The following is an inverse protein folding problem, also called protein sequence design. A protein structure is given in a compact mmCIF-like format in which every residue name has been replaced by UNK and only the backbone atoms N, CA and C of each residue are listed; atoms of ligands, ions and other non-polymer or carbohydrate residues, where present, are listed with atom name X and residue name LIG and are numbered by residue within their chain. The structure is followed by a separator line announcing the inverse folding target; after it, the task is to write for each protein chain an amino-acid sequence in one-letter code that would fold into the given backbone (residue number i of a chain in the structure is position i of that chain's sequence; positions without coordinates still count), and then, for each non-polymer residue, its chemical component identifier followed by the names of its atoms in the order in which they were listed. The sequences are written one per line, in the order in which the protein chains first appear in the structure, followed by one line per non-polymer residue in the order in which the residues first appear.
data_IF_049589315907
#
_entry.id   IF_049589315907
#
_cell.length_a   1.000
_cell.length_b   1.000
_cell.length_c   1.000
_cell.angle_alpha   90.00
_cell.angle_beta   90.00
_cell.angle_gamma   90.00
#
_symmetry.space_group_name_H-M   'P 1'
#
loop_
_entity.id
_entity.type
_entity.pdbx_description
1 polymer ?
#
# COMPACT_ATOMS: atom_id res chain seq x y z
N UNK A 1 101.05 3.18 -33.12
CA UNK A 1 100.80 3.23 -34.35
C UNK A 1 99.24 3.94 -35.01
N UNK A 2 99.32 5.20 -35.45
CA UNK A 2 98.62 5.89 -36.39
C UNK A 2 96.99 5.99 -35.73
N UNK A 3 96.25 6.69 -35.37
CA UNK A 3 96.21 8.33 -35.80
C UNK A 3 94.87 9.17 -35.69
N UNK A 4 94.85 10.15 -35.68
CA UNK A 4 93.38 11.62 -35.65
C UNK A 4 92.44 11.14 -35.36
N UNK A 5 91.55 12.16 -34.25
CA UNK A 5 90.88 13.05 -34.50
C UNK A 5 89.63 13.09 -35.04
N UNK A 6 88.43 13.60 -34.75
CA UNK A 6 87.67 14.56 -34.59
C UNK A 6 86.09 14.36 -33.70
N UNK A 7 85.45 15.70 -33.53
CA UNK A 7 84.47 15.70 -32.62
C UNK A 7 83.13 15.57 -33.90
N UNK A 8 82.02 15.28 -33.15
CA UNK A 8 80.84 15.60 -33.53
C UNK A 8 79.91 15.90 -32.07
N UNK A 9 79.21 16.93 -32.15
CA UNK A 9 77.85 17.00 -30.89
C UNK A 9 76.63 16.46 -31.49
N UNK A 10 75.86 16.01 -31.00
CA UNK A 10 74.46 15.31 -31.42
C UNK A 10 73.11 15.51 -29.84
N UNK A 11 72.63 16.55 -29.72
CA UNK A 11 71.56 16.99 -29.35
C UNK A 11 70.58 15.65 -29.13
N UNK A 12 69.85 15.13 -28.08
CA UNK A 12 68.55 14.17 -28.03
C UNK A 12 68.13 14.95 -26.68
N UNK A 13 66.91 15.45 -27.32
CA UNK A 13 65.52 15.58 -26.17
C UNK A 13 64.87 14.46 -26.29
N UNK A 14 64.72 13.61 -25.04
CA UNK A 14 63.35 13.02 -25.10
C UNK A 14 62.78 12.70 -23.75
N UNK A 15 61.72 13.53 -23.17
CA UNK A 15 60.36 13.21 -22.88
C UNK A 15 60.37 12.71 -21.15
N UNK A 16 59.78 13.82 -20.46
CA UNK A 16 59.48 13.16 -19.14
C UNK A 16 58.38 12.66 -19.26
N UNK A 17 57.94 11.24 -18.69
CA UNK A 17 56.53 10.66 -19.21
C UNK A 17 56.16 11.01 -17.53
N UNK A 18 55.20 12.15 -17.60
CA UNK A 18 54.89 12.13 -16.38
C UNK A 18 53.32 11.31 -16.07
N UNK A 19 53.60 10.18 -15.62
CA UNK A 19 52.53 9.19 -15.10
C UNK A 19 51.60 9.72 -14.02
N UNK A 20 50.39 10.31 -14.56
CA UNK A 20 49.38 10.91 -13.71
C UNK A 20 48.93 9.52 -13.34
N UNK A 21 48.43 9.30 -12.20
CA UNK A 21 47.76 8.77 -11.48
C UNK A 21 46.33 8.83 -11.56
N UNK A 22 45.59 7.75 -12.38
CA UNK A 22 44.51 8.44 -11.82
C UNK A 22 43.29 7.48 -10.84
N UNK A 23 42.78 8.53 -10.38
CA UNK A 23 42.52 7.88 -8.78
C UNK A 23 40.43 7.02 -9.15
N UNK A 24 41.08 5.88 -9.79
CA UNK A 24 39.94 4.28 -9.86
C UNK A 24 39.20 4.35 -8.73
N UNK A 25 39.82 4.40 -7.46
CA UNK A 25 39.88 3.60 -6.18
C UNK A 25 38.99 4.03 -5.69
N UNK A 26 38.12 5.57 -5.75
CA UNK A 26 37.58 6.40 -4.26
C UNK A 26 36.20 6.08 -4.42
N UNK A 27 35.73 5.31 -5.27
CA UNK A 27 34.05 5.28 -5.17
C UNK A 27 33.82 4.41 -4.52
N UNK A 28 34.19 2.98 -4.84
CA UNK A 28 33.97 1.78 -4.08
C UNK A 28 33.97 1.66 -2.66
N UNK A 29 34.90 2.95 -2.05
CA UNK A 29 34.94 3.17 -0.55
C UNK A 29 33.97 3.68 0.12
N UNK A 30 33.41 4.85 -0.19
CA UNK A 30 32.30 5.63 -0.16
C UNK A 30 30.76 5.15 -0.29
N UNK A 31 30.39 4.40 -1.25
CA UNK A 31 29.31 3.66 -0.83
C UNK A 31 29.38 2.23 -0.41
N UNK A 32 30.51 1.61 0.25
CA UNK A 32 30.45 0.80 1.71
C UNK A 32 30.62 1.12 2.62
N UNK A 33 30.70 2.76 2.74
CA UNK A 33 31.10 3.75 4.32
C UNK A 33 29.44 3.78 4.27
N UNK A 34 28.67 4.43 3.36
CA UNK A 34 27.26 4.54 3.37
C UNK A 34 26.55 3.65 3.65
N UNK A 35 26.67 2.33 3.12
CA UNK A 35 26.23 1.19 3.43
C UNK A 35 26.22 0.54 4.94
N UNK A 36 27.46 0.77 5.55
CA UNK A 36 28.02 0.23 6.80
C UNK A 36 27.41 1.52 7.89
N UNK A 37 26.67 2.85 7.40
CA UNK A 37 26.37 3.79 8.06
C UNK A 37 25.22 3.11 8.01
N UNK A 38 24.42 2.95 7.14
CA UNK A 38 22.61 2.68 6.91
C UNK A 38 22.29 1.28 7.98
N UNK A 39 23.85 -0.11 7.81
CA UNK A 39 23.18 -0.98 9.08
C UNK A 39 23.31 -0.94 10.03
N UNK A 40 23.96 0.03 10.71
CA UNK A 40 23.84 0.74 11.78
C UNK A 40 22.82 0.97 12.71
N UNK A 41 22.07 2.07 11.44
CA UNK A 41 20.77 2.51 11.89
C UNK A 41 20.23 1.40 11.69
N UNK A 42 19.56 0.46 10.51
CA UNK A 42 19.09 -0.57 10.70
C UNK A 42 19.18 -1.50 11.96
N UNK A 43 20.75 -1.41 12.77
CA UNK A 43 20.63 -2.21 14.11
C UNK A 43 20.32 -1.62 15.31
N UNK A 44 18.86 -0.39 15.29
CA UNK A 44 18.06 -0.09 16.50
C UNK A 44 17.58 -1.43 16.78
N UNK A 45 17.43 -1.69 18.35
CA UNK A 45 16.68 -2.79 18.63
C UNK A 45 15.72 -2.43 19.55
N UNK A 46 14.93 -3.42 20.10
CA UNK A 46 13.76 -2.72 21.29
C UNK A 46 14.48 -2.51 22.47
N UNK A 47 13.80 -1.18 22.54
CA UNK A 47 14.28 -0.31 24.12
C UNK A 47 15.19 0.47 23.74
N UNK A 48 15.55 0.90 22.27
CA UNK A 48 16.62 1.65 21.84
C UNK A 48 17.89 1.00 22.07
N UNK A 49 17.97 -0.22 21.66
CA UNK A 49 19.15 -1.10 22.00
C UNK A 49 20.05 -0.60 20.27
N UNK A 50 21.53 -0.51 20.61
CA UNK A 50 22.18 0.24 19.73
C UNK A 50 22.12 1.69 19.04
N UNK A 51 21.39 2.29 19.90
CA UNK A 51 20.77 3.22 19.65
C UNK A 51 22.21 4.65 19.47
N UNK A 52 23.20 4.14 20.18
CA UNK A 52 24.17 5.03 20.22
C UNK A 52 25.25 5.40 18.63
N UNK A 53 25.28 3.95 18.64
CA UNK A 53 25.41 4.12 17.14
C UNK A 53 24.86 4.29 15.98
N UNK A 54 23.51 4.38 15.91
CA UNK A 54 22.84 4.51 14.72
C UNK A 54 22.96 6.20 15.44
N UNK A 55 23.05 6.59 16.10
CA UNK A 55 23.03 8.54 16.28
C UNK A 55 24.19 8.69 15.51
N UNK A 56 25.60 8.36 15.76
CA UNK A 56 26.77 8.07 15.24
C UNK A 56 26.60 8.18 13.63
N UNK A 57 26.17 7.13 13.20
CA UNK A 57 26.01 6.73 12.44
C UNK A 57 25.02 7.73 11.30
N UNK A 58 24.24 7.91 11.75
CA UNK A 58 23.29 9.37 11.13
C UNK A 58 23.73 10.68 11.41
N UNK A 59 24.13 11.16 12.55
CA UNK A 59 25.57 11.86 12.24
C UNK A 59 26.31 12.53 11.00
N UNK A 60 26.86 11.24 10.48
CA UNK A 60 27.80 11.09 9.32
C UNK A 60 27.05 10.92 7.98
N UNK A 61 26.28 10.74 8.02
CA UNK A 61 24.97 10.59 6.84
C UNK A 61 24.39 11.83 6.62
N UNK A 62 24.22 12.37 7.75
CA UNK A 62 23.17 13.81 7.34
C UNK A 62 24.24 14.80 7.09
N UNK A 63 25.67 14.66 7.41
CA UNK A 63 27.18 15.40 6.62
C UNK A 63 27.44 14.78 5.44
N UNK A 64 26.80 14.23 4.76
CA UNK A 64 27.48 13.62 3.45
C UNK A 64 27.05 14.86 2.07
N UNK A 65 27.67 14.41 1.29
CA UNK A 65 27.57 15.32 -0.09
C UNK A 65 25.94 15.06 -0.26
N UNK A 66 25.09 16.17 -0.65
CA UNK A 66 24.22 16.02 -1.71
C UNK A 66 23.77 14.47 -2.74
N UNK A 67 25.32 14.59 -3.12
CA UNK A 67 25.16 13.49 -4.76
C UNK A 67 25.06 12.30 -4.01
N UNK A 68 24.84 12.08 -2.73
CA UNK A 68 25.02 10.35 -2.47
C UNK A 68 23.63 10.21 -1.77
N UNK A 69 22.53 11.15 -1.80
CA UNK A 69 21.49 10.92 -1.27
C UNK A 69 20.46 9.59 -2.12
N UNK A 70 21.08 9.49 -3.26
CA UNK A 70 20.16 8.02 -3.81
C UNK A 70 20.48 6.85 -3.53
N UNK A 71 21.72 6.56 -2.68
CA UNK A 71 22.61 5.57 -1.68
C UNK A 71 21.91 5.40 -0.51
N UNK A 72 21.90 6.69 -0.28
CA UNK A 72 20.52 6.43 0.99
C UNK A 72 19.15 6.21 1.53
N UNK A 73 18.61 6.68 0.12
CA UNK A 73 17.39 6.50 -0.36
C UNK A 73 17.27 4.85 -0.39
N UNK A 74 18.39 4.58 -1.53
CA UNK A 74 18.49 2.41 -1.37
C UNK A 74 18.00 1.82 -0.01
N UNK A 75 19.01 2.59 0.76
CA UNK A 75 18.71 2.26 2.29
C UNK A 75 17.20 1.80 3.23
N UNK A 76 16.15 2.59 2.56
CA UNK A 76 14.94 2.23 2.97
C UNK A 76 14.40 1.21 3.08
N UNK A 77 13.76 0.50 3.87
CA UNK A 77 12.95 -0.68 4.22
C UNK A 77 11.70 -0.46 4.41
N UNK A 78 10.69 -1.39 5.11
CA UNK A 78 9.56 -1.48 5.25
C UNK A 78 9.85 -1.69 6.82
N UNK A 79 11.13 -1.32 7.53
CA UNK A 79 11.01 -1.13 8.77
C UNK A 79 10.60 0.93 9.18
N UNK A 80 9.56 0.98 9.89
CA UNK A 80 9.29 2.72 10.06
C UNK A 80 10.33 3.16 10.70
N UNK A 81 11.03 2.65 11.48
CA UNK A 81 12.03 3.24 12.52
C UNK A 81 12.95 3.62 11.61
N UNK A 82 13.84 2.71 11.31
CA UNK A 82 14.89 2.79 10.28
C UNK A 82 14.58 3.93 8.95
N UNK A 83 13.24 3.03 8.14
CA UNK A 83 13.05 4.58 7.67
C UNK A 83 13.28 5.84 7.90
N UNK A 84 12.29 6.17 9.25
CA UNK A 84 12.41 7.53 9.38
C UNK A 84 13.50 7.99 9.77
N UNK A 85 14.94 7.22 10.77
CA UNK A 85 16.17 8.09 10.55
C UNK A 85 16.65 8.23 9.41
N UNK A 86 17.11 7.72 8.20
CA UNK A 86 17.25 7.80 7.07
C UNK A 86 16.59 8.79 6.01
N UNK A 87 15.24 9.01 6.26
CA UNK A 87 14.41 10.06 5.62
C UNK A 87 14.89 11.50 6.72
N UNK A 88 15.22 11.44 7.98
CA UNK A 88 15.67 12.54 8.54
C UNK A 88 17.17 13.09 8.19
N UNK A 89 18.08 12.28 7.96
CA UNK A 89 19.41 12.03 7.01
C UNK A 89 19.31 13.17 5.86
N UNK A 90 18.45 12.35 4.88
CA UNK A 90 18.26 12.86 3.78
C UNK A 90 17.72 14.78 3.45
N UNK A 91 16.47 14.37 4.38
CA UNK A 91 15.77 15.88 4.85
C UNK A 91 16.99 16.67 4.82
N UNK A 92 17.78 16.44 6.09
CA UNK A 92 19.51 17.34 6.87
C UNK A 92 20.00 17.65 5.72
N UNK A 93 20.18 16.78 4.74
CA UNK A 93 21.27 17.11 3.67
C UNK A 93 20.79 18.53 2.46
N UNK A 94 19.29 18.09 2.32
CA UNK A 94 19.15 18.99 1.26
C UNK A 94 18.30 20.19 2.35
N UNK A 95 18.51 20.10 3.18
CA UNK A 95 18.20 21.80 3.72
C UNK A 95 19.92 22.34 4.14
N UNK A 96 20.50 21.86 4.18
CA UNK A 96 21.89 22.46 4.75
C UNK A 96 22.42 22.90 3.10
N UNK A 97 22.16 22.01 1.83
CA UNK A 97 22.59 22.16 0.70
C UNK A 97 21.70 23.10 -0.08
N UNK A 98 20.34 23.39 0.70
CA UNK A 98 19.10 24.57 0.46
C UNK A 98 18.75 24.07 -0.88
N UNK A 99 18.72 22.55 -1.29
CA UNK A 99 18.20 22.05 -2.46
C UNK A 99 19.03 22.40 -3.82
N UNK A 100 20.07 23.21 -3.35
CA UNK A 100 20.85 23.79 -4.99
C UNK A 100 21.86 22.84 -5.52
N UNK A 101 22.02 21.59 -5.07
CA UNK A 101 22.89 20.43 -5.74
C UNK A 101 22.63 19.27 -5.70
N UNK A 102 20.52 18.68 -5.58
CA UNK A 102 20.24 17.64 -6.02
C UNK A 102 21.07 16.87 -6.98
N UNK A 103 21.33 15.67 -6.96
CA UNK A 103 21.59 15.10 -8.12
C UNK A 103 20.28 14.49 -9.18
N UNK A 104 19.59 15.22 -9.67
CA UNK A 104 18.34 15.42 -11.08
C UNK A 104 18.83 14.16 -11.65
N UNK A 105 19.96 13.74 -12.06
CA UNK A 105 19.81 13.00 -13.33
C UNK A 105 20.17 11.71 -12.86
N UNK A 106 19.77 11.14 -11.22
CA UNK A 106 20.20 10.22 -10.83
C UNK A 106 18.91 9.73 -9.83
N UNK A 107 18.21 10.84 -9.87
CA UNK A 107 16.64 10.41 -8.95
C UNK A 107 15.84 10.33 -10.15
N UNK A 108 15.72 10.91 -11.22
CA UNK A 108 14.98 10.38 -12.35
C UNK A 108 15.14 8.67 -12.51
N UNK A 109 16.19 8.56 -12.60
CA UNK A 109 16.13 6.78 -12.94
C UNK A 109 15.72 5.92 -11.92
N UNK A 110 16.37 7.04 -10.18
CA UNK A 110 15.68 6.03 -9.08
C UNK A 110 14.34 6.01 -9.09
N UNK A 111 13.62 6.99 -9.06
CA UNK A 111 12.31 6.95 -9.59
C UNK A 111 11.44 6.13 -10.03
N UNK A 112 12.15 5.68 -11.26
CA UNK A 112 11.42 4.86 -12.25
C UNK A 112 11.87 3.86 -11.75
N UNK A 113 12.54 2.87 -11.14
CA UNK A 113 13.10 1.64 -10.76
C UNK A 113 11.83 1.51 -9.47
N UNK A 114 10.81 0.11 -9.77
CA UNK A 114 9.85 -0.12 -9.17
C UNK A 114 10.82 -1.21 -8.34
N UNK A 115 11.92 -1.27 -7.91
CA UNK A 115 12.42 -2.58 -7.24
C UNK A 115 12.99 -1.99 -5.62
N UNK A 116 12.74 -0.31 -6.21
CA UNK A 116 13.11 0.39 -4.48
C UNK A 116 12.02 0.53 -3.82
N UNK A 117 12.02 1.06 -2.66
CA UNK A 117 11.31 0.94 -1.45
C UNK A 117 10.28 2.38 -1.81
N UNK A 118 8.74 2.06 -1.86
CA UNK A 118 7.92 2.89 -2.33
C UNK A 118 8.14 4.20 -1.74
N UNK A 119 8.91 4.12 -0.12
CA UNK A 119 8.76 5.52 -0.18
C UNK A 119 9.98 5.98 0.00
N UNK A 120 10.89 5.65 -0.32
CA UNK A 120 11.74 6.38 -1.38
C UNK A 120 11.83 6.71 -2.11
N UNK A 121 11.02 6.03 -3.16
CA UNK A 121 10.56 6.31 -4.79
C UNK A 121 9.66 7.75 -4.43
N UNK A 122 8.97 7.77 -3.08
CA UNK A 122 8.16 8.80 -2.82
C UNK A 122 9.40 10.28 -2.95
N UNK A 123 9.74 9.90 -1.87
CA UNK A 123 10.89 11.14 -1.21
C UNK A 123 11.55 11.47 -2.11
N UNK A 124 12.33 11.16 -3.17
CA UNK A 124 12.94 11.07 -4.09
C UNK A 124 12.06 12.04 -5.62
N UNK A 125 11.11 11.55 -5.43
CA UNK A 125 10.26 12.58 -6.49
C UNK A 125 10.00 13.52 -5.92
N UNK A 126 9.67 13.83 -4.39
CA UNK A 126 8.89 15.09 -3.27
C UNK A 126 10.32 16.09 -3.96
N UNK A 127 11.29 15.49 -3.50
CA UNK A 127 12.64 16.20 -3.80
C UNK A 127 12.98 17.08 -4.99
N UNK A 128 13.15 15.79 -6.02
CA UNK A 128 13.02 16.19 -7.54
C UNK A 128 11.91 17.57 -7.91
N UNK A 129 10.80 17.50 -7.75
CA UNK A 129 9.93 18.26 -8.00
C UNK A 129 9.66 19.82 -7.23
N UNK A 130 10.44 19.93 -6.17
CA UNK A 130 11.22 20.76 -5.64
C UNK A 130 11.90 21.54 -5.99
N UNK A 131 13.02 21.55 -6.92
CA UNK A 131 13.96 21.54 -7.91
C UNK A 131 13.95 22.16 -8.85
N UNK A 132 13.39 21.03 -9.72
CA UNK A 132 12.76 20.71 -11.20
C UNK A 132 11.12 20.70 -11.09
N UNK A 133 10.09 21.74 -11.07
CA UNK A 133 8.78 21.57 -11.41
C UNK A 133 7.88 21.15 -12.36
N UNK A 134 8.96 20.96 -13.20
CA UNK A 134 8.59 20.32 -14.89
C UNK A 134 8.17 18.75 -14.89
N UNK A 135 9.32 18.32 -13.41
CA UNK A 135 9.62 17.23 -13.59
C UNK A 135 7.75 15.99 -13.47
N UNK A 136 7.02 16.42 -12.20
CA UNK A 136 5.99 15.97 -12.28
C UNK A 136 5.26 15.75 -13.55
N UNK A 137 5.20 17.26 -14.48
CA UNK A 137 4.61 16.60 -16.07
C UNK A 137 5.01 15.77 -17.13
N UNK A 138 6.29 15.48 -16.53
CA UNK A 138 7.44 14.38 -16.72
C UNK A 138 6.94 12.70 -16.86
N UNK A 139 6.58 13.13 -15.44
CA UNK A 139 6.82 11.81 -14.85
C UNK A 139 5.41 11.00 -14.07
N UNK A 140 4.96 12.14 -13.67
CA UNK A 140 3.39 11.46 -13.34
C UNK A 140 2.44 10.27 -14.03
N UNK A 141 2.65 10.88 -15.21
CA UNK A 141 1.66 10.09 -16.47
C UNK A 141 1.92 8.65 -16.31
N UNK A 142 2.97 8.22 -16.06
CA UNK A 142 4.22 7.02 -15.60
C UNK A 142 3.56 6.30 -14.70
N UNK A 143 2.53 6.88 -14.07
CA UNK A 143 3.01 5.97 -12.51
C UNK A 143 0.99 5.37 -12.06
N UNK A 144 0.39 5.36 -13.44
CA UNK A 144 -0.89 4.88 -13.05
C UNK A 144 -1.39 3.29 -12.69
N UNK A 145 -0.27 2.84 -13.15
CA UNK A 145 0.16 1.36 -12.26
C UNK A 145 1.22 1.33 -11.49
N UNK A 146 2.16 2.09 -10.76
CA UNK A 146 3.07 1.99 -10.09
C UNK A 146 2.39 1.78 -8.76
N UNK A 147 3.42 0.31 -7.69
CA UNK A 147 3.20 -0.10 -7.15
C UNK A 147 3.68 0.85 -5.47
N UNK A 148 3.92 2.12 -6.01
CA UNK A 148 3.57 3.24 -4.84
C UNK A 148 2.08 3.99 -4.96
N UNK A 149 1.33 3.44 -4.17
CA UNK A 149 -0.08 4.55 -3.95
C UNK A 149 -0.13 5.06 -3.70
N UNK A 150 0.96 6.14 -3.54
CA UNK A 150 1.11 7.72 -3.26
C UNK A 150 1.07 8.30 -4.54
N UNK A 151 2.28 8.06 -5.44
CA UNK A 151 2.76 8.11 -6.49
C UNK A 151 1.62 8.09 -7.63
N UNK A 152 1.06 6.72 -7.74
CA UNK A 152 -0.17 6.18 -8.10
C UNK A 152 -1.46 7.32 -8.20
N UNK A 153 -1.78 7.42 -7.02
CA UNK A 153 -2.67 8.70 -6.25
C UNK A 153 -2.53 9.99 -7.34
N UNK A 154 -1.51 10.11 -7.25
CA UNK A 154 -1.16 11.55 -7.96
C UNK A 154 -1.03 11.62 -9.33
N UNK A 155 -0.83 10.03 -10.33
CA UNK A 155 -1.56 9.94 -11.84
C UNK A 155 -2.73 9.67 -12.04
N UNK A 156 -3.53 9.48 -11.22
CA UNK A 156 -4.58 9.16 -11.44
C UNK A 156 -5.87 10.40 -10.93
N UNK A 157 -5.00 11.37 -10.23
CA UNK A 157 -5.46 12.54 -10.05
C UNK A 157 -5.49 13.91 -11.41
N UNK A 158 -4.07 13.19 -12.21
CA UNK A 158 -3.72 14.49 -13.32
C UNK A 158 -4.63 13.46 -14.36
N UNK A 159 -4.96 12.47 -15.08
CA UNK A 159 -5.72 11.82 -15.71
C UNK A 159 -7.27 11.90 -15.46
N UNK A 160 -7.63 12.10 -14.41
CA UNK A 160 -8.75 12.54 -13.85
C UNK A 160 -9.12 13.89 -14.39
N UNK A 161 -8.15 14.98 -14.26
CA UNK A 161 -7.89 16.23 -14.45
C UNK A 161 -8.15 16.56 -16.54
N UNK A 162 -7.14 15.76 -16.74
CA UNK A 162 -7.17 15.60 -18.21
C UNK A 162 -8.29 15.33 -18.93
N UNK A 163 -9.44 14.28 -18.60
CA UNK A 163 -10.45 13.99 -18.52
C UNK A 163 -11.09 14.80 -18.81
N UNK A 164 -11.34 15.50 -17.57
CA UNK A 164 -11.95 16.68 -17.43
C UNK A 164 -11.86 18.21 -18.11
N UNK A 165 -10.50 18.17 -18.36
CA UNK A 165 -9.92 18.91 -19.59
C UNK A 165 -10.32 18.74 -21.03
N UNK A 166 -10.82 17.60 -21.17
CA UNK A 166 -11.42 17.02 -23.01
C UNK A 166 -12.70 17.24 -22.67
N UNK A 167 -13.36 17.02 -21.45
CA UNK A 167 -15.02 17.50 -21.36
C UNK A 167 -15.44 19.02 -21.99
N UNK A 168 -14.51 19.53 -20.95
CA UNK A 168 -14.70 21.24 -21.37
C UNK A 168 -14.87 21.93 -22.66
N UNK A 169 -14.33 20.73 -23.52
CA UNK A 169 -14.25 21.41 -25.18
C UNK A 169 -15.63 21.11 -25.96
N UNK A 170 -16.55 20.17 -25.53
CA UNK A 170 -17.73 20.15 -25.47
C UNK A 170 -18.11 20.07 -27.49
N UNK A 171 -17.21 18.88 -27.88
CA UNK A 171 -17.25 18.05 -28.73
C UNK A 171 -17.33 16.83 -29.19
N UNK A 172 -18.01 16.21 -29.63
CA UNK A 172 -18.62 14.88 -29.80
C UNK A 172 -17.40 13.36 -29.60
N UNK A 173 -15.83 13.94 -30.43
CA UNK A 173 -14.44 13.88 -30.18
C UNK A 173 -14.30 13.76 -29.09
N UNK A 174 -14.02 14.74 -28.55
CA UNK A 174 -13.52 14.92 -26.97
C UNK A 174 -14.21 14.38 -25.88
N UNK A 175 -15.47 14.07 -25.84
CA UNK A 175 -16.51 13.04 -24.98
C UNK A 175 -16.24 11.47 -25.57
N UNK A 176 -15.82 11.13 -26.63
CA UNK A 176 -15.20 9.99 -26.69
C UNK A 176 -13.91 9.61 -25.91
N UNK A 177 -12.96 10.62 -26.18
CA UNK A 177 -12.02 10.72 -25.98
C UNK A 177 -11.73 10.91 -24.20
N UNK A 178 -12.86 11.46 -23.63
CA UNK A 178 -12.61 11.91 -21.78
C UNK A 178 -13.27 10.45 -21.49
N UNK A 179 -14.19 9.35 -21.74
CA UNK A 179 -14.70 8.39 -21.84
C UNK A 179 -13.76 7.39 -21.22
N UNK A 180 -12.53 7.46 -22.16
CA UNK A 180 -12.19 6.04 -22.34
C UNK A 180 -10.86 6.80 -21.32
N UNK A 181 -10.40 7.78 -20.97
CA UNK A 181 -9.41 8.32 -20.43
C UNK A 181 -10.64 7.99 -18.20
N UNK A 182 -11.45 7.84 -18.39
CA UNK A 182 -12.00 7.73 -17.44
C UNK A 182 -11.90 6.32 -16.83
N UNK A 183 -12.55 5.77 -17.90
CA UNK A 183 -12.37 4.35 -17.69
C UNK A 183 -10.87 3.85 -17.55
N UNK A 184 -9.92 4.28 -17.98
CA UNK A 184 -8.62 3.38 -17.83
C UNK A 184 -8.32 4.00 -16.34
N UNK A 185 -8.63 5.36 -15.95
CA UNK A 185 -8.20 6.15 -14.56
C UNK A 185 -8.84 5.16 -13.66
N UNK A 186 -10.48 5.35 -14.09
CA UNK A 186 -10.77 4.21 -12.91
C UNK A 186 -10.71 2.82 -12.92
N UNK A 187 -10.10 2.06 -13.40
CA UNK A 187 -8.89 0.63 -13.52
C UNK A 187 -7.95 1.09 -12.78
N UNK A 188 -7.37 2.00 -12.77
CA UNK A 188 -5.74 2.33 -11.74
C UNK A 188 -6.09 2.82 -10.38
N UNK A 189 -7.49 3.75 -10.48
CA UNK A 189 -7.86 4.02 -9.50
C UNK A 189 -7.79 2.99 -8.31
N UNK A 190 -7.30 3.63 -6.46
CA UNK A 190 -7.35 2.90 -5.56
C UNK A 190 -7.98 3.22 -4.19
N UNK A 191 -8.43 4.52 -4.11
CA UNK A 191 -8.65 5.58 -3.52
C UNK A 191 -10.47 5.79 -3.73
N UNK A 192 -11.16 5.64 -2.91
CA UNK A 192 -12.39 5.45 -3.05
C UNK A 192 -13.17 6.97 -3.56
N UNK A 193 -12.26 8.48 -3.30
CA UNK A 193 -12.90 9.20 -3.84
C UNK A 193 -12.52 9.48 -5.11
N UNK A 194 -11.00 9.29 -5.97
CA UNK A 194 -10.65 8.98 -7.31
C UNK A 194 -11.93 7.85 -7.82
N UNK A 195 -12.04 6.53 -7.30
CA UNK A 195 -12.93 6.16 -7.90
C UNK A 195 -14.63 6.56 -8.07
N UNK A 196 -14.87 7.00 -6.61
CA UNK A 196 -16.20 7.42 -7.38
C UNK A 196 -16.12 8.73 -8.03
N UNK A 197 -15.61 9.70 -8.36
CA UNK A 197 -15.29 10.67 -9.02
C UNK A 197 -15.24 10.46 -10.28
N UNK A 198 -14.14 9.15 -10.77
CA UNK A 198 -14.36 8.56 -12.21
C UNK A 198 -15.90 7.90 -12.23
N UNK A 199 -16.37 7.00 -11.52
CA UNK A 199 -16.97 6.36 -11.65
C UNK A 199 -18.54 7.07 -11.89
N UNK A 200 -18.76 8.63 -11.34
CA UNK A 200 -19.83 9.51 -11.64
C UNK A 200 -19.57 10.06 -12.84
N UNK A 201 -18.31 10.56 -13.30
CA UNK A 201 -18.59 10.85 -14.33
C UNK A 201 -18.39 10.06 -15.25
N UNK A 202 -18.26 8.64 -15.73
CA UNK A 202 -18.78 7.84 -16.49
C UNK A 202 -20.48 7.40 -16.48
N UNK A 203 -20.94 7.26 -15.39
CA UNK A 203 -21.98 7.39 -15.72
C UNK A 203 -23.24 8.95 -15.91
N UNK A 204 -22.51 9.73 -15.73
CA UNK A 204 -23.24 10.84 -16.49
C UNK A 204 -23.06 10.89 -18.10
N UNK A 205 -21.69 9.92 -18.56
CA UNK A 205 -21.47 10.07 -19.92
C UNK A 205 -22.77 8.15 -20.59
N UNK A 206 -23.44 8.26 -19.56
CA UNK A 206 -23.98 6.84 -19.86
C UNK A 206 -23.59 5.40 -19.74
N UNK A 207 -22.71 5.27 -19.26
CA UNK A 207 -22.05 3.85 -19.24
C UNK A 207 -22.22 3.46 -17.49
N UNK A 208 -22.25 2.45 -17.40
CA UNK A 208 -22.58 1.33 -16.35
C UNK A 208 -21.59 1.26 -15.41
N UNK A 209 -20.89 1.61 -14.08
CA UNK A 209 -20.25 1.53 -13.18
C UNK A 209 -20.25 0.55 -12.40
N UNK A 210 -19.75 -0.56 -12.15
CA UNK A 210 -19.96 -1.45 -10.66
C UNK A 210 -18.68 -1.59 -9.83
N UNK A 211 -19.22 -0.83 -8.82
CA UNK A 211 -18.20 -0.74 -7.66
C UNK A 211 -17.85 -1.73 -6.73
N UNK A 212 -19.15 -2.58 -6.93
CA UNK A 212 -18.94 -3.72 -5.76
C UNK A 212 -17.66 -5.00 -6.86
N UNK A 213 -17.73 -5.00 -8.05
CA UNK A 213 -16.61 -5.95 -8.91
C UNK A 213 -14.92 -4.85 -8.77
N UNK A 214 -15.33 -3.54 -8.94
CA UNK A 214 -14.18 -2.62 -8.78
C UNK A 214 -13.77 -3.05 -7.47
N UNK A 215 -13.78 -3.12 -6.34
CA UNK A 215 -13.37 -3.05 -5.34
C UNK A 215 -13.51 -4.68 -4.93
N UNK A 216 -13.87 -5.41 -5.26
CA UNK A 216 -14.11 -6.84 -4.98
C UNK A 216 -14.43 -7.44 -3.60
N UNK A 217 -16.07 -6.25 -3.65
CA UNK A 217 -16.46 -6.34 -2.45
C UNK A 217 -17.56 -7.80 -2.12
N UNK A 218 -17.75 -8.39 -1.37
CA UNK A 218 -18.07 -9.40 -1.25
C UNK A 218 -19.79 -9.28 -0.74
N UNK A 219 -20.65 -9.78 -1.41
CA UNK A 219 -21.93 -9.04 -1.37
C UNK A 219 -22.95 -9.89 -0.78
N UNK A 220 -22.81 -11.43 -1.09
CA UNK A 220 -23.53 -12.38 -0.92
C UNK A 220 -23.02 -13.95 0.19
N UNK A 221 -23.54 -13.53 1.37
CA UNK A 221 -23.38 -14.26 2.62
C UNK A 221 -24.59 -14.86 3.47
N UNK A 222 -24.40 -15.77 3.86
CA UNK A 222 -25.00 -16.95 5.08
C UNK A 222 -25.11 -15.81 6.47
N UNK A 223 -26.28 -15.92 7.22
CA UNK A 223 -25.60 -15.13 8.58
C UNK A 223 -26.56 -15.72 9.19
N UNK A 224 -25.79 -15.97 10.52
CA UNK A 224 -26.03 -16.61 11.67
C UNK A 224 -26.14 -15.95 13.17
N UNK A 225 -27.04 -15.47 13.94
CA UNK A 225 -26.86 -14.52 15.11
C UNK A 225 -28.41 -14.91 15.87
N UNK A 226 -28.35 -14.28 17.28
CA UNK A 226 -27.34 -13.45 18.34
C UNK A 226 -26.70 -14.77 19.04
N UNK A 227 -25.52 -14.85 18.63
CA UNK A 227 -24.88 -15.45 19.79
C UNK A 227 -24.02 -14.66 21.13
N UNK A 228 -23.86 -15.21 21.81
CA UNK A 228 -23.80 -14.33 23.43
C UNK A 228 -22.31 -13.74 23.36
N UNK A 229 -22.37 -12.23 23.75
CA UNK A 229 -21.40 -11.58 23.61
C UNK A 229 -21.64 -10.84 24.95
N UNK A 230 -21.85 -11.08 26.28
CA UNK A 230 -22.05 -10.58 27.38
C UNK A 230 -20.74 -10.15 28.40
N UNK A 231 -20.64 -8.60 28.21
CA UNK A 231 -19.29 -8.17 29.04
C UNK A 231 -18.62 -8.65 27.78
N UNK A 232 -18.54 -8.18 27.26
CA UNK A 232 -17.90 -8.39 25.60
C UNK A 232 -17.06 -9.92 25.87
N UNK A 233 -17.30 -10.74 26.99
CA UNK A 233 -16.57 -12.25 26.97
C UNK A 233 -17.21 -13.11 25.63
N UNK A 234 -17.77 -12.86 24.77
CA UNK A 234 -18.17 -13.51 23.47
C UNK A 234 -17.00 -13.68 22.22
N UNK A 235 -16.34 -12.15 22.28
CA UNK A 235 -15.08 -11.95 21.43
C UNK A 235 -13.92 -13.14 21.24
N UNK A 236 -13.54 -13.70 22.64
CA UNK A 236 -12.82 -14.78 23.25
C UNK A 236 -13.28 -15.97 22.82
N UNK A 237 -14.83 -16.44 23.76
CA UNK A 237 -15.62 -17.55 23.31
C UNK A 237 -15.88 -18.02 21.83
N UNK A 238 -15.30 -19.29 21.49
CA UNK A 238 -15.31 -20.02 20.15
C UNK A 238 -17.23 -20.61 20.67
N UNK A 239 -17.70 -20.06 19.47
CA UNK A 239 -19.12 -20.91 19.15
C UNK A 239 -18.82 -21.54 18.15
N UNK A 240 -20.17 -21.95 18.07
CA UNK A 240 -20.41 -23.09 17.23
C UNK A 240 -19.61 -23.50 15.81
N UNK A 241 -20.33 -21.99 14.45
CA UNK A 241 -19.43 -21.88 13.43
C UNK A 241 -17.85 -22.10 13.65
N UNK A 242 -17.41 -21.43 14.80
CA UNK A 242 -15.96 -21.44 14.98
C UNK A 242 -15.83 -22.68 15.14
N UNK A 243 -16.07 -23.89 15.68
CA UNK A 243 -15.61 -24.97 15.93
C UNK A 243 -15.88 -26.25 15.24
N UNK A 244 -17.42 -26.03 14.84
CA UNK A 244 -17.52 -26.84 13.48
C UNK A 244 -18.22 -25.86 12.35
N UNK A 245 -17.76 -25.46 11.41
CA UNK A 245 -18.62 -24.56 10.67
C UNK A 245 -19.00 -25.60 9.41
N UNK A 246 -20.89 -25.84 9.38
CA UNK A 246 -21.62 -26.47 8.77
C UNK A 246 -22.54 -25.15 8.41
N UNK A 247 -22.81 -24.88 7.00
CA UNK A 247 -22.89 -23.64 6.96
C UNK A 247 -24.78 -23.68 6.26
N UNK A 248 -25.19 -25.32 6.74
CA UNK A 248 -26.60 -25.77 6.63
C UNK A 248 -27.32 -25.96 8.19
N UNK A 249 -26.01 -26.61 8.96
CA UNK A 249 -26.16 -26.32 10.78
C UNK A 249 -27.36 -25.43 11.70
N UNK A 250 -27.28 -25.97 12.52
CA UNK A 250 -27.86 -25.34 13.90
C UNK A 250 -26.99 -25.20 14.81
N UNK A 251 -27.27 -23.98 16.09
CA UNK A 251 -26.11 -24.04 16.80
C UNK A 251 -26.75 -23.36 18.28
N UNK A 252 -26.57 -23.64 18.84
CA UNK A 252 -27.18 -22.71 20.03
C UNK A 252 -26.55 -21.21 20.54
N UNK A 253 -27.30 -20.70 19.94
CA UNK A 253 -27.59 -19.21 20.26
C UNK A 253 -27.72 -18.79 21.66
N UNK A 254 -27.82 -17.05 21.78
CA UNK A 254 -28.09 -16.38 23.02
C UNK A 254 -29.33 -17.35 23.83
N UNK A 255 -30.33 -17.43 22.82
CA UNK A 255 -31.77 -17.17 23.15
C UNK A 255 -32.16 -18.50 22.89
N UNK A 256 -31.53 -19.34 22.29
CA UNK A 256 -32.31 -20.89 22.09
C UNK A 256 -31.25 -21.40 20.78
N UNK A 257 -31.97 -22.27 20.03
CA UNK A 257 -31.05 -22.63 18.57
C UNK A 257 -31.43 -21.93 17.69
N UNK A 258 -30.82 -21.52 16.56
CA UNK A 258 -30.32 -20.61 15.72
C UNK A 258 -29.84 -21.63 14.49
N UNK A 259 -30.61 -20.96 13.18
CA UNK A 259 -29.76 -21.34 11.66
C UNK A 259 -29.36 -19.95 11.22
N UNK A 260 -28.54 -20.78 9.79
CA UNK A 260 -28.06 -20.02 8.81
C UNK A 260 -29.48 -18.90 7.61
N UNK A 261 -29.26 -17.95 7.48
CA UNK A 261 -30.15 -17.31 6.54
C UNK A 261 -29.25 -16.64 4.90
N UNK A 262 -29.79 -16.82 3.86
CA UNK A 262 -29.40 -16.16 3.40
C UNK A 262 -28.99 -14.98 2.94
N UNK A 263 -28.25 -14.08 2.66
CA UNK A 263 -28.59 -12.59 2.30
C UNK A 263 -27.71 -11.93 1.05
N UNK A 264 -28.02 -11.40 0.57
CA UNK A 264 -27.28 -10.54 -0.43
C UNK A 264 -27.36 -9.14 -0.01
N UNK A 265 -26.85 -8.11 0.04
CA UNK A 265 -26.88 -6.53 -0.18
C UNK A 265 -26.72 -6.13 -1.64
N UNK A 266 -27.14 -5.53 -1.55
CA UNK A 266 -27.41 -4.27 -2.91
C UNK A 266 -26.21 -3.06 -2.35
N UNK A 267 -25.42 -2.89 -1.55
CA UNK A 267 -24.90 -1.79 -1.13
C UNK A 267 -24.00 -1.78 -2.35
N UNK A 268 -23.44 -0.35 -2.61
CA UNK A 268 -22.07 -0.74 -3.84
C UNK A 268 -21.13 -0.65 -3.02
N UNK A 269 -20.99 -0.26 -2.19
CA UNK A 269 -19.81 -0.75 -1.35
C UNK A 269 -19.78 -2.01 -0.35
N UNK A 270 -21.05 -3.07 -0.58
CA UNK A 270 -20.84 -4.16 0.13
C UNK A 270 -21.29 -4.19 1.31
N UNK A 271 -22.09 -3.05 2.12
CA UNK A 271 -22.37 -3.48 3.49
C UNK A 271 -23.18 -4.20 3.82
N UNK A 272 -23.15 -5.02 4.67
CA UNK A 272 -24.09 -5.51 5.32
C UNK A 272 -24.82 -4.84 6.77
N UNK A 273 -26.07 -4.41 6.85
CA UNK A 273 -26.71 -3.71 8.16
C UNK A 273 -27.37 -5.23 8.81
N UNK A 274 -26.53 -5.37 9.84
CA UNK A 274 -26.98 -6.49 10.52
C UNK A 274 -28.43 -6.53 11.51
N UNK A 275 -28.18 -4.95 11.76
CA UNK A 275 -29.56 -4.54 12.88
C UNK A 275 -30.64 -4.83 11.64
N UNK A 276 -30.86 -4.22 10.61
CA UNK A 276 -31.43 -4.72 9.26
C UNK A 276 -32.02 -6.34 9.10
N UNK A 277 -31.01 -6.86 9.27
CA UNK A 277 -31.11 -8.44 8.54
C UNK A 277 -31.72 -9.40 9.59
N UNK A 278 -31.22 -8.87 10.63
CA UNK A 278 -30.74 -10.29 12.03
C UNK A 278 -31.87 -9.42 13.22
N UNK A 279 -32.21 -8.01 12.89
CA UNK A 279 -32.61 -7.71 13.93
C UNK A 279 -31.67 -6.85 15.29
N UNK A 280 -32.04 -6.25 16.50
CA UNK A 280 -31.42 -5.43 17.10
C UNK A 280 -31.07 -6.45 18.28
N UNK A 281 -29.59 -6.56 18.49
CA UNK A 281 -29.46 -7.29 19.41
C UNK A 281 -28.11 -6.45 20.69
N UNK A 282 -28.03 -6.58 21.27
CA UNK A 282 -27.31 -6.23 22.72
C UNK A 282 -26.23 -7.06 23.27
N UNK A 283 -24.99 -6.90 23.46
CA UNK A 283 -24.04 -8.04 23.75
C UNK A 283 -24.32 -9.28 23.15
N UNK A 284 -24.08 -9.29 21.80
CA UNK A 284 -24.34 -10.40 20.88
C UNK A 284 -23.29 -10.41 19.61
N UNK A 285 -23.26 -11.63 19.45
CA UNK A 285 -22.30 -11.83 17.77
C UNK A 285 -22.87 -12.32 16.25
N UNK A 286 -22.96 -11.97 15.60
CA UNK A 286 -23.46 -12.35 14.53
C UNK A 286 -21.90 -12.77 13.66
N UNK A 287 -22.29 -14.29 13.00
CA UNK A 287 -21.30 -14.77 12.12
C UNK A 287 -21.55 -14.69 10.71
N UNK A 288 -20.94 -14.51 9.17
CA UNK A 288 -21.25 -13.86 8.64
C UNK A 288 -20.37 -15.02 7.69
N UNK A 289 -20.67 -16.08 6.81
CA UNK A 289 -20.12 -16.86 5.60
C UNK A 289 -20.13 -16.76 4.26
N UNK A 290 -18.67 -16.56 3.76
CA UNK A 290 -19.03 -16.65 2.07
C UNK A 290 -18.30 -18.16 1.39
N UNK A 291 -18.33 -17.92 0.14
CA UNK A 291 -17.49 -19.30 -0.30
C UNK A 291 -16.84 -17.85 -1.62
N UNK A 292 -15.58 -18.40 -1.70
CA UNK A 292 -14.52 -17.69 -3.20
C UNK A 292 -14.38 -18.89 -3.75
N UNK A 293 -14.83 -18.81 -5.16
CA UNK A 293 -13.97 -20.18 -6.11
C UNK A 293 -12.68 -18.93 -6.71
N UNK A 294 -11.59 -19.73 -6.39
CA UNK A 294 -10.25 -18.65 -6.95
C UNK A 294 -9.67 -19.81 -8.04
N UNK A 295 -9.68 -19.53 -9.74
CA UNK A 295 -9.57 -20.45 -10.55
C UNK A 295 -7.62 -21.01 -10.29
N UNK A 296 -6.71 -20.01 -9.55
CA UNK A 296 -5.70 -20.54 -8.70
C UNK A 296 -5.06 -20.44 -7.65
N UNK A 297 -4.25 -20.98 -6.88
CA UNK A 297 -3.84 -20.12 -5.92
C UNK A 297 -2.85 -18.69 -5.72
N UNK A 298 -3.15 -18.05 -5.28
CA UNK A 298 -2.83 -16.95 -5.16
C UNK A 298 -3.26 -15.83 -3.80
N UNK A 299 -1.76 -15.14 -3.39
CA UNK A 299 -2.32 -14.24 -2.54
C UNK A 299 -3.53 -13.22 -2.32
N UNK A 300 -4.18 -13.16 -1.27
CA UNK A 300 -5.30 -12.49 -1.11
C UNK A 300 -5.59 -11.37 -0.15
N UNK A 301 -5.85 -10.34 0.47
CA UNK A 301 -6.07 -9.73 1.19
C UNK A 301 -7.43 -9.21 1.93
N UNK A 302 -8.22 -9.87 2.73
CA UNK A 302 -9.46 -9.82 3.24
C UNK A 302 -9.62 -8.47 3.78
N UNK A 303 -10.16 -7.35 3.11
CA UNK A 303 -10.46 -6.01 4.14
C UNK A 303 -11.29 -5.65 4.60
N UNK A 304 -11.51 -5.73 5.79
CA UNK A 304 -12.81 -5.50 6.78
C UNK A 304 -12.87 -4.00 7.30
N UNK A 305 -14.27 -3.57 6.78
CA UNK A 305 -14.47 -2.25 7.24
C UNK A 305 -15.51 -2.62 8.56
N UNK A 306 -15.76 -2.60 10.00
CA UNK A 306 -16.38 -2.47 10.78
C UNK A 306 -16.35 -1.36 12.30
N UNK A 307 -17.34 -1.20 12.60
CA UNK A 307 -17.38 -0.26 13.54
C UNK A 307 -17.58 -1.43 14.70
N UNK A 308 -17.82 -2.39 14.68
CA UNK A 308 -17.54 -3.63 16.06
C UNK A 308 -16.15 -4.47 15.89
N UNK A 309 -16.26 -5.29 17.28
CA UNK A 309 -15.19 -5.89 17.26
C UNK A 309 -15.16 -7.40 16.59
N UNK A 310 -14.25 -7.87 15.67
CA UNK A 310 -14.24 -8.45 14.59
C UNK A 310 -13.10 -9.71 14.82
N UNK A 311 -13.25 -10.61 13.86
CA UNK A 311 -12.00 -11.75 13.49
C UNK A 311 -12.49 -12.29 12.46
N UNK A 312 -11.50 -12.36 11.45
CA UNK A 312 -11.86 -13.23 10.22
C UNK A 312 -10.64 -14.35 9.81
N UNK A 313 -11.88 -15.12 9.07
CA UNK A 313 -10.77 -16.40 8.98
C UNK A 313 -11.05 -16.75 7.57
N UNK A 314 -10.10 -17.21 7.01
CA UNK A 314 -9.70 -17.78 5.33
C UNK A 314 -9.88 -19.57 5.45
N UNK A 315 -10.40 -20.35 4.92
CA UNK A 315 -10.12 -21.75 5.01
C UNK A 315 -9.61 -22.34 6.55
N UNK A 316 -10.43 -21.81 7.70
CA UNK A 316 -9.71 -22.07 9.06
C UNK A 316 -8.89 -21.27 9.60
N UNK A 317 -7.94 -20.71 8.43
CA UNK A 317 -7.02 -20.04 9.49
C UNK A 317 -7.26 -18.69 9.95
N UNK A 318 -7.03 -18.31 11.13
CA UNK A 318 -7.43 -16.50 11.65
C UNK A 318 -6.33 -15.77 10.67
N UNK A 319 -6.90 -15.00 10.24
CA UNK A 319 -6.34 -14.05 9.63
C UNK A 319 -6.16 -12.48 10.80
N UNK A 320 -6.93 -12.09 11.11
CA UNK A 320 -7.14 -11.01 11.98
C UNK A 320 -8.16 -10.97 12.77
N UNK A 321 -8.05 -10.32 14.13
CA UNK A 321 -8.57 -10.51 15.53
C UNK A 321 -8.48 -9.28 16.09
N UNK A 322 -9.67 -8.25 15.67
CA UNK A 322 -9.64 -6.45 16.76
C UNK A 322 -10.33 -6.70 17.46
N UNK A 323 -10.28 -6.76 19.12
CA UNK A 323 -10.96 -6.47 20.40
C UNK A 323 -11.46 -4.94 20.33
N UNK A 324 -12.15 -4.39 19.03
CA UNK A 324 -12.04 -2.51 18.93
C UNK A 324 -13.37 -2.59 18.59
N UNK A 325 -13.89 -1.65 19.66
CA UNK A 325 -15.62 -1.04 19.60
C UNK A 325 -15.24 0.69 19.30
N UNK A 326 -16.18 0.59 18.33
CA UNK A 326 -16.27 2.31 17.92
C UNK A 326 -15.12 3.47 18.08
N UNK A 327 -14.07 2.20 16.83
CA UNK A 327 -13.13 3.18 16.11
C UNK A 327 -13.56 3.83 14.76
N UNK A 328 -14.60 4.45 14.78
CA UNK A 328 -15.43 4.61 13.52
C UNK A 328 -15.07 3.33 12.83
N UNK A 329 -15.99 3.85 11.26
CA UNK A 329 -15.66 2.58 9.92
C UNK A 329 -15.39 3.04 9.04
N UNK A 330 -13.92 2.74 8.31
CA UNK A 330 -13.57 2.86 7.81
C UNK A 330 -13.35 1.71 6.31
N UNK A 331 -13.45 2.08 5.05
CA UNK A 331 -13.05 0.93 4.18
C UNK A 331 -11.65 0.42 4.58
N UNK A 332 -11.33 -0.65 4.70
CA UNK A 332 -9.69 -1.27 4.65
C UNK A 332 -9.56 -1.21 6.01
N UNK A 333 -10.33 -1.05 6.90
CA UNK A 333 -9.82 -0.85 8.27
C UNK A 333 -9.01 -2.17 9.12
N UNK A 334 -9.51 -3.63 8.75
CA UNK A 334 -8.85 -4.16 9.29
C UNK A 334 -8.28 -5.35 7.78
N UNK A 335 -6.76 -5.35 7.87
CA UNK A 335 -6.50 -6.19 6.42
C UNK A 335 -5.88 -7.69 7.08
N UNK A 336 -6.73 -8.60 6.81
CA UNK A 336 -5.76 -10.23 6.69
C UNK A 336 -5.30 -10.30 5.44
N UNK A 337 -4.37 -11.20 5.91
CA UNK A 337 -3.53 -11.51 4.94
C UNK A 337 -3.06 -13.00 4.99
N UNK A 338 -3.53 -13.43 3.51
CA UNK A 338 -3.79 -15.53 3.43
C UNK A 338 -3.67 -15.66 2.15
N UNK A 339 -3.86 -16.65 1.72
CA UNK A 339 -3.64 -17.36 0.27
C UNK A 339 -5.48 -17.80 0.21
N UNK A 340 -5.67 -17.78 -1.43
CA UNK A 340 -6.64 -18.57 -1.88
C UNK A 340 -5.81 -19.61 -2.07
N UNK A 341 -6.88 -20.94 -2.38
CA UNK A 341 -6.34 -22.03 -2.93
C UNK A 341 -6.92 -22.16 -4.20
N UNK A 342 -6.91 -23.23 -5.08
CA UNK A 342 -7.54 -22.98 -6.19
C UNK A 342 -8.87 -23.64 -6.36
N UNK A 343 -10.09 -23.45 -6.77
CA UNK A 343 -11.09 -24.15 -6.06
C UNK A 343 -12.18 -23.24 -4.92
N UNK A 344 -13.19 -23.70 -4.30
CA UNK A 344 -13.13 -23.41 -3.12
C UNK A 344 -12.43 -22.68 -2.34
N UNK A 345 -12.95 -21.48 -1.38
CA UNK A 345 -12.20 -20.86 -0.27
C UNK A 345 -13.26 -20.95 0.35
N UNK A 346 -13.56 -21.20 2.07
CA UNK A 346 -14.26 -20.36 2.91
C UNK A 346 -13.93 -19.33 3.44
N UNK A 347 -14.49 -18.26 3.33
CA UNK A 347 -14.16 -16.92 4.68
C UNK A 347 -14.95 -17.39 5.72
N UNK A 348 -14.87 -16.78 7.05
CA UNK A 348 -15.57 -16.90 8.11
C UNK A 348 -15.24 -15.68 8.72
N UNK A 349 -16.74 -14.52 9.19
CA UNK A 349 -16.42 -13.06 9.84
C UNK A 349 -17.34 -13.50 10.72
N UNK A 350 -16.47 -12.68 12.10
CA UNK A 350 -17.64 -13.07 13.30
C UNK A 350 -17.57 -11.24 13.48
N UNK A 351 -18.88 -10.80 14.09
CA UNK A 351 -19.01 -9.60 14.30
C UNK A 351 -19.64 -9.05 15.77
N UNK A 352 -19.04 -8.60 16.17
CA UNK A 352 -18.83 -8.50 18.14
C UNK A 352 -19.81 -7.14 18.08
N UNK A 353 -21.01 -7.29 18.99
CA UNK A 353 -21.61 -6.39 19.46
C UNK A 353 -21.99 -6.53 20.94
N UNK A 354 -21.86 -5.21 21.58
CA UNK A 354 -21.58 -4.63 22.71
C UNK A 354 -23.18 -3.90 23.48
N UNK A 355 -22.90 -3.92 24.85
CA UNK A 355 -24.59 -3.81 25.61
C UNK A 355 -24.36 -2.19 25.94
N UNK A 356 -23.86 -1.43 24.86
CA UNK A 356 -23.55 -0.08 25.19
C UNK A 356 -25.16 0.42 24.17
N UNK A 357 -25.67 1.72 25.20
CA UNK A 357 -26.94 1.68 24.76
C UNK A 357 -27.16 3.11 23.80
N UNK A 358 -25.92 4.15 23.65
CA UNK A 358 -26.04 5.38 23.28
C UNK A 358 -26.70 5.36 21.88
N UNK A 359 -27.03 6.33 20.84
CA UNK A 359 -27.54 6.04 19.84
C UNK A 359 -26.09 5.59 18.89
N UNK A 360 -25.03 6.37 18.66
CA UNK A 360 -23.92 6.35 18.37
C UNK A 360 -23.53 4.27 18.10
N UNK A 361 -23.50 4.53 19.43
CA UNK A 361 -22.58 3.19 19.59
C UNK A 361 -23.60 1.41 19.27
N UNK A 362 -24.89 1.83 18.41
CA UNK A 362 -26.14 0.97 18.22
C UNK A 362 -25.92 0.54 16.69
N UNK A 363 -24.39 0.68 16.43
CA UNK A 363 -24.43 0.05 14.56
C UNK A 363 -24.05 -1.32 15.08
N UNK A 364 -24.45 -2.33 14.05
CA UNK A 364 -24.29 -3.40 13.74
C UNK A 364 -23.71 -3.84 12.61
N UNK A 365 -22.89 -3.47 11.58
CA UNK A 365 -22.86 -3.87 10.27
C UNK A 365 -21.46 -4.03 9.95
N UNK A 366 -20.55 -4.32 9.06
CA UNK A 366 -19.62 -4.58 8.26
C UNK A 366 -19.96 -4.35 6.95
N UNK A 367 -18.76 -4.19 6.21
CA UNK A 367 -18.46 -4.78 4.91
C UNK A 367 -16.87 -5.53 4.53
N UNK A 368 -16.99 -6.87 3.47
CA UNK A 368 -15.51 -6.90 3.48
C UNK A 368 -15.72 -7.03 1.91
N UNK A 369 -14.72 -6.95 1.31
CA UNK A 369 -13.44 -6.83 0.18
C UNK A 369 -12.34 -7.87 0.08
N UNK A 370 -12.46 -8.69 -0.99
CA UNK A 370 -11.12 -9.18 -1.87
C UNK A 370 -10.09 -8.83 -2.46
N UNK A 371 -8.92 -8.28 -1.96
CA UNK A 371 -8.34 -8.00 -3.36
C UNK A 371 -7.02 -8.14 -2.95
N UNK A 372 -5.32 -7.91 -3.91
CA UNK A 372 -4.03 -7.85 -4.00
C UNK A 372 -3.72 -6.96 -2.86
N UNK A 373 -2.54 -6.74 -2.41
CA UNK A 373 -1.55 -6.12 -1.78
C UNK A 373 -2.03 -4.13 -2.13
N UNK A 374 -1.81 -4.08 -2.95
CA UNK A 374 -2.38 -2.91 -3.30
C UNK A 374 -3.94 -2.52 -3.74
N UNK A 375 -4.69 -3.33 -3.20
CA UNK A 375 -6.39 -3.10 -3.14
C UNK A 375 -6.89 -3.37 -4.70
N UNK A 376 -6.42 -4.06 -5.90
CA UNK A 376 -7.06 -4.38 -6.91
C UNK A 376 -7.88 -5.69 -6.59
N UNK A 377 -8.93 -5.60 -7.21
CA UNK A 377 -10.41 -6.70 -6.71
C UNK A 377 -9.57 -7.98 -7.46
N UNK A 378 -9.30 -9.27 -6.08
CA UNK A 378 -9.50 -10.31 -6.63
C UNK A 378 -10.84 -10.94 -6.92
N UNK A 379 -11.03 -10.59 -8.34
CA UNK A 379 -12.19 -11.38 -8.84
C UNK A 379 -12.33 -12.65 -8.76
N UNK A 380 -13.08 -13.30 -7.52
CA UNK A 380 -13.47 -14.41 -8.08
C UNK A 380 -15.15 -14.81 -8.27
N UNK A 381 -15.33 -16.00 -8.57
CA UNK A 381 -16.74 -16.29 -8.69
C UNK A 381 -17.27 -16.59 -7.36
N UNK A 382 -18.28 -15.63 -6.93
CA UNK A 382 -19.59 -15.79 -5.62
C UNK A 382 -20.36 -17.06 -6.16
N UNK A 383 -20.75 -18.05 -5.83
CA UNK A 383 -21.61 -19.25 -6.00
C UNK A 383 -22.70 -19.16 -4.94
#
# INVERSE_FOLDING_TARGET
MNRFRSYQLTWLATICVSLGFAPAVRADTQEGEIQALIAAIRSIGPEGQNHREAMQAWQRLADVDASQIPAILAGFCDDPLSTNWLRSAVETIVERDEGRSLPIDLLEPFIQDRTHAVRARRLAFELLVQVDPSAGRRLIPGFLDDPSLELRREAVAEALDRADGLMSKDTSKDTGQAAEVYRQTLIAARDPDQVNRAATKLRELGQSVDLVRHFGFITTWKLIAPFDNVDNRGFDTAHGPELNLDPTGTYLGKEGMIGWIDYTTEDPYGMVDLNQVLGRFKGAIAYAYAELEAPEPRDVQLRLGSINANKVWLNGELLTANHVYHAGMYMDQYVGRGQLQAGKNVILVKIAQNEQTESWAQRWQFQLRACDQYGTAVLCQSR
#
